data_IF_222679169802
#
_entry.id   IF_222679169802
#
_cell.length_a   1.000
_cell.length_b   1.000
_cell.length_c   1.000
_cell.angle_alpha   90.00
_cell.angle_beta   90.00
_cell.angle_gamma   90.00
#
_symmetry.space_group_name_H-M   'P 1'
#
loop_
_entity.id
_entity.type
_entity.pdbx_description
1 polymer ?
#
# COMPACT_ATOMS: atom_id res chain seq x y z
N UNK A 1 -17.33 13.95 12.42
CA UNK A 1 -16.57 14.53 11.98
C UNK A 1 -16.85 15.35 10.94
N UNK A 2 -16.26 16.71 10.79
CA UNK A 2 -16.46 17.86 10.45
C UNK A 2 -15.49 18.08 9.82
N UNK A 3 -15.37 18.03 8.38
CA UNK A 3 -14.03 18.63 7.61
C UNK A 3 -14.68 20.30 7.18
N UNK A 4 -13.91 21.49 7.02
CA UNK A 4 -14.14 22.47 6.84
C UNK A 4 -12.33 22.69 5.67
N UNK A 5 -12.50 22.45 4.44
CA UNK A 5 -11.10 22.52 3.03
C UNK A 5 -10.87 23.92 3.35
N UNK A 6 -11.91 25.27 3.28
CA UNK A 6 -11.40 26.58 3.09
C UNK A 6 -10.57 26.96 4.34
N UNK A 7 -10.47 26.26 5.66
CA UNK A 7 -9.73 26.71 6.51
C UNK A 7 -8.99 25.78 7.24
N UNK A 8 -9.05 24.47 6.28
CA UNK A 8 -8.11 23.12 6.65
C UNK A 8 -8.24 22.97 7.98
N UNK A 9 -9.31 22.66 8.35
CA UNK A 9 -9.42 22.33 9.98
C UNK A 9 -10.56 21.43 9.88
N UNK A 10 -10.40 20.32 11.17
CA UNK A 10 -10.94 19.25 11.49
C UNK A 10 -11.38 19.74 12.82
N UNK A 11 -12.92 19.13 12.97
CA UNK A 11 -14.03 19.07 14.29
C UNK A 11 -14.15 18.36 14.78
N UNK A 12 -13.74 17.28 15.41
CA UNK A 12 -14.40 16.22 16.28
C UNK A 12 -15.53 16.14 17.09
N UNK A 13 -16.50 16.07 16.87
CA UNK A 13 -18.20 16.57 17.53
C UNK A 13 -18.26 15.92 18.76
N UNK A 14 -17.75 14.91 19.03
CA UNK A 14 -17.96 14.02 20.42
C UNK A 14 -16.70 14.27 21.27
N UNK A 15 -16.82 14.50 22.47
CA UNK A 15 -15.54 14.23 23.81
C UNK A 15 -14.95 12.97 24.05
N UNK A 16 -13.90 12.59 23.48
CA UNK A 16 -13.11 12.12 23.36
C UNK A 16 -12.85 10.51 22.28
N UNK A 17 -13.19 11.43 21.36
CA UNK A 17 -12.92 11.02 19.94
C UNK A 17 -11.35 11.79 19.81
N UNK A 18 -10.64 10.66 18.72
CA UNK A 18 -9.75 10.86 18.63
C UNK A 18 -9.23 10.48 17.11
N UNK A 19 -8.14 11.01 16.12
CA UNK A 19 -8.23 11.06 14.63
C UNK A 19 -6.72 10.03 14.35
N UNK A 20 -7.61 8.81 13.92
CA UNK A 20 -5.44 8.10 13.53
C UNK A 20 -5.66 7.99 12.01
N UNK A 21 -4.34 8.54 11.48
CA UNK A 21 -4.09 8.89 10.32
C UNK A 21 -2.98 7.74 9.98
N UNK A 22 -2.95 6.84 10.20
CA UNK A 22 -1.96 5.47 9.97
C UNK A 22 -2.22 4.88 8.63
N UNK A 23 -3.34 5.02 8.16
CA UNK A 23 -3.96 4.49 6.67
C UNK A 23 -3.30 5.02 5.66
N UNK A 24 -3.44 6.72 5.68
CA UNK A 24 -2.66 7.21 4.79
C UNK A 24 -1.44 8.46 5.14
N UNK A 25 -1.25 8.33 6.31
CA UNK A 25 0.02 9.57 6.83
C UNK A 25 1.74 9.07 6.04
N UNK A 26 1.68 7.67 6.01
CA UNK A 26 3.43 7.45 5.34
C UNK A 26 3.18 7.87 3.86
N UNK A 27 2.13 7.44 3.43
CA UNK A 27 2.10 7.34 1.55
C UNK A 27 1.91 9.19 1.11
N UNK A 28 1.11 9.52 2.11
CA UNK A 28 0.97 11.44 1.71
C UNK A 28 2.94 11.83 2.36
N UNK A 29 3.10 11.57 3.25
CA UNK A 29 4.40 11.90 3.76
C UNK A 29 5.18 11.77 2.54
N UNK A 30 5.66 10.30 2.42
CA UNK A 30 6.38 10.01 0.98
C UNK A 30 6.21 10.72 -0.35
N UNK A 31 4.93 11.14 -0.59
CA UNK A 31 4.53 11.71 -1.72
C UNK A 31 5.31 13.49 -1.91
N UNK A 32 5.00 14.04 -0.44
CA UNK A 32 5.76 15.67 -0.39
C UNK A 32 7.06 15.44 -0.84
N UNK A 33 7.49 14.25 -0.13
CA UNK A 33 9.09 14.19 0.14
C UNK A 33 9.82 14.23 -1.69
N UNK A 34 9.04 13.67 -2.22
CA UNK A 34 9.07 12.91 -3.59
C UNK A 34 9.28 13.89 -4.28
N UNK A 35 7.89 14.89 -3.97
CA UNK A 35 7.76 15.92 -5.23
C UNK A 35 8.41 17.14 -4.86
N UNK A 36 9.63 17.45 -3.63
CA UNK A 36 10.37 18.21 -3.65
C UNK A 36 11.84 17.87 -3.85
N UNK A 37 12.20 15.95 -4.24
CA UNK A 37 12.86 15.63 -4.58
C UNK A 37 13.24 15.92 -5.96
N UNK A 38 11.94 16.07 -6.74
CA UNK A 38 11.66 16.31 -8.20
C UNK A 38 12.05 17.74 -8.48
N UNK A 39 11.15 18.53 -7.95
CA UNK A 39 11.59 19.88 -7.71
C UNK A 39 12.48 20.64 -7.78
N UNK A 40 13.59 19.80 -7.16
CA UNK A 40 15.12 20.08 -6.81
C UNK A 40 15.54 19.58 -8.23
N UNK A 41 15.03 18.77 -9.09
CA UNK A 41 16.05 18.27 -10.18
C UNK A 41 16.48 17.03 -10.24
N UNK A 42 15.81 16.71 -9.29
CA UNK A 42 16.35 14.87 -9.41
C UNK A 42 15.21 14.20 -10.27
N UNK A 43 16.22 12.89 -11.38
CA UNK A 43 14.89 12.53 -12.62
C UNK A 43 15.17 10.96 -11.77
N UNK A 44 16.12 10.69 -11.08
CA UNK A 44 16.43 9.22 -10.64
C UNK A 44 16.70 9.06 -9.43
N UNK A 45 15.31 8.20 -8.13
CA UNK A 45 15.18 8.23 -7.52
C UNK A 45 14.43 7.00 -7.11
N UNK A 46 14.71 6.37 -5.89
CA UNK A 46 13.92 5.26 -5.27
C UNK A 46 13.59 5.48 -3.99
N UNK A 47 12.05 5.73 -3.26
CA UNK A 47 12.04 5.99 -1.64
C UNK A 47 11.36 5.58 -1.17
N UNK A 48 12.06 4.50 -0.01
CA UNK A 48 11.23 3.35 0.90
C UNK A 48 11.34 3.69 2.07
N UNK A 49 9.64 4.29 2.43
CA UNK A 49 9.17 4.23 3.94
C UNK A 49 9.17 3.73 4.80
N UNK A 50 9.04 2.66 5.13
CA UNK A 50 8.78 1.61 6.05
C UNK A 50 7.36 0.48 4.98
N UNK A 51 7.75 0.34 4.37
CA UNK A 51 6.42 -0.71 3.01
C UNK A 51 6.05 0.35 2.01
N UNK A 52 6.03 1.94 2.24
CA UNK A 52 5.79 2.69 1.35
C UNK A 52 6.93 2.79 0.30
N UNK A 53 6.78 2.28 -1.23
CA UNK A 53 7.85 2.73 -2.28
C UNK A 53 7.38 3.60 -3.31
N UNK A 54 8.30 4.76 -3.24
CA UNK A 54 8.05 5.33 -4.56
C UNK A 54 9.00 5.85 -5.29
N UNK A 55 9.25 5.37 -6.25
CA UNK A 55 10.27 4.77 -7.93
C UNK A 55 9.78 6.06 -8.88
N UNK A 56 10.74 7.03 -9.12
CA UNK A 56 11.35 7.91 -10.10
C UNK A 56 11.59 7.24 -11.48
N UNK A 57 11.84 7.66 -11.97
CA UNK A 57 12.71 6.94 -13.33
C UNK A 57 13.57 6.24 -12.93
N UNK A 58 14.23 5.58 -13.32
CA UNK A 58 15.66 4.57 -13.49
C UNK A 58 16.55 5.11 -14.57
N UNK A 59 17.79 4.78 -14.68
CA UNK A 59 18.89 5.22 -15.37
C UNK A 59 18.78 3.98 -16.36
N UNK A 60 18.77 4.33 -17.51
CA UNK A 60 19.43 3.10 -17.90
C UNK A 60 20.24 2.44 -18.16
N UNK A 61 20.98 1.13 -17.12
CA UNK A 61 22.20 0.21 -17.03
C UNK A 61 21.61 -0.84 -17.38
N UNK A 62 23.07 -1.32 -18.30
CA UNK A 62 22.66 -2.29 -18.94
C UNK A 62 21.73 -2.83 -19.59
N UNK A 63 21.48 -1.86 -20.23
CA UNK A 63 19.65 -2.44 -21.07
C UNK A 63 18.35 -2.47 -20.05
N UNK A 64 18.72 -2.09 -18.38
CA UNK A 64 17.74 -2.04 -17.65
C UNK A 64 16.94 -0.58 -17.51
N UNK A 65 15.86 0.21 -17.76
CA UNK A 65 15.38 0.85 -18.10
C UNK A 65 14.10 1.52 -16.64
N UNK A 66 13.91 0.35 -16.00
CA UNK A 66 12.73 0.30 -15.09
C UNK A 66 13.10 -0.56 -13.88
N UNK A 67 12.93 -0.29 -13.00
CA UNK A 67 12.89 -0.08 -11.04
C UNK A 67 12.07 -1.77 -11.37
N UNK A 68 12.92 -2.83 -10.42
CA UNK A 68 12.34 -4.28 -10.17
C UNK A 68 12.21 -4.15 -8.65
N UNK A 69 10.87 -4.58 -8.26
CA UNK A 69 10.90 -4.12 -7.01
C UNK A 69 10.20 -4.93 -6.22
N UNK A 70 10.10 -6.01 -5.33
CA UNK A 70 9.89 -7.16 -4.72
C UNK A 70 8.20 -6.66 -4.16
N UNK A 71 7.85 -7.51 -3.94
CA UNK A 71 6.97 -7.75 -3.13
C UNK A 71 6.99 -9.03 -1.81
N UNK A 72 6.70 -8.75 -1.08
CA UNK A 72 7.25 -9.22 -0.01
C UNK A 72 6.14 -10.80 -0.02
N UNK A 73 6.37 -11.74 0.28
CA UNK A 73 5.92 -13.15 0.99
C UNK A 73 5.17 -13.41 2.40
N UNK A 74 3.73 -12.80 2.40
CA UNK A 74 3.57 -13.03 4.10
C UNK A 74 3.77 -13.94 4.58
N UNK A 75 3.78 -14.85 4.08
CA UNK A 75 3.89 -15.99 5.03
C UNK A 75 5.39 -16.59 5.23
N UNK A 76 6.50 -16.27 5.03
CA UNK A 76 7.66 -15.92 5.33
C UNK A 76 8.12 -15.47 6.42
N UNK A 77 8.03 -16.24 7.72
CA UNK A 77 8.39 -15.54 9.19
C UNK A 77 10.54 -16.09 9.24
N UNK A 78 10.82 -14.49 9.35
CA UNK A 78 12.52 -14.97 10.03
C UNK A 78 13.48 -13.93 8.95
N UNK A 79 14.49 -14.40 9.13
CA UNK A 79 15.59 -13.78 8.22
C UNK A 79 15.86 -14.91 7.36
N UNK A 80 15.40 -16.19 6.98
CA UNK A 80 15.57 -16.48 5.60
C UNK A 80 15.70 -15.74 4.50
N UNK A 81 16.36 -16.09 3.45
CA UNK A 81 16.09 -15.44 1.97
C UNK A 81 15.16 -15.44 1.02
N UNK A 82 13.93 -14.48 1.66
CA UNK A 82 12.73 -14.37 1.18
C UNK A 82 12.76 -14.20 -0.12
N UNK A 83 12.26 -14.88 -0.65
CA UNK A 83 12.01 -14.82 -2.44
C UNK A 83 10.76 -13.72 -2.53
N UNK A 84 10.25 -12.63 -3.04
CA UNK A 84 9.48 -12.09 -3.58
C UNK A 84 8.28 -13.00 -4.16
N UNK A 85 6.67 -12.73 -3.83
CA UNK A 85 5.85 -13.51 -3.92
C UNK A 85 5.65 -12.82 -5.51
N UNK A 86 6.21 -11.66 -6.04
CA UNK A 86 5.57 -11.10 -6.98
C UNK A 86 7.02 -10.01 -7.07
N UNK A 87 7.66 -10.01 -8.66
CA UNK A 87 8.18 -8.36 -8.79
C UNK A 87 7.54 -7.22 -9.67
N UNK A 88 7.53 -6.05 -9.18
CA UNK A 88 6.74 -5.02 -9.49
C UNK A 88 7.61 -4.20 -10.64
N UNK A 89 7.64 -4.37 -12.30
CA UNK A 89 8.38 -3.20 -13.04
C UNK A 89 8.20 -1.76 -13.18
N UNK A 90 8.62 -0.94 -13.03
CA UNK A 90 7.71 0.56 -13.68
C UNK A 90 9.26 1.35 -12.92
N UNK A 91 8.37 2.41 -13.20
CA UNK A 91 9.25 3.88 -13.22
C UNK A 91 8.21 4.78 -13.23
N UNK A 92 7.98 5.87 -12.45
CA UNK A 92 7.07 7.01 -12.31
C UNK A 92 5.96 6.34 -11.09
N UNK A 93 6.33 5.14 -10.30
CA UNK A 93 4.89 4.58 -10.09
C UNK A 93 5.31 4.72 -8.34
N UNK A 94 4.28 4.20 -7.25
CA UNK A 94 4.05 3.87 -5.93
C UNK A 94 3.72 2.52 -5.90
N UNK A 95 4.09 1.85 -4.82
CA UNK A 95 3.91 0.70 -4.27
C UNK A 95 3.43 0.54 -3.09
N UNK A 96 2.21 0.48 -2.38
CA UNK A 96 1.82 -0.05 -1.11
C UNK A 96 1.32 -1.00 -1.04
N UNK A 97 2.41 -1.87 0.19
CA UNK A 97 1.38 -2.70 1.21
C UNK A 97 0.84 -3.32 2.34
N UNK A 98 -0.09 -3.21 2.64
CA UNK A 98 -0.79 -3.59 3.72
C UNK A 98 -0.75 -5.13 3.80
N UNK A 99 -0.44 -5.63 5.30
CA UNK A 99 -0.38 -6.85 5.49
C UNK A 99 -0.55 -7.32 6.98
N UNK A 100 -0.76 -8.29 7.03
CA UNK A 100 -0.84 -8.89 9.07
C UNK A 100 0.62 -9.32 9.21
N UNK A 101 1.33 -9.27 8.70
CA UNK A 101 2.43 -9.41 9.20
C UNK A 101 3.80 -8.42 9.15
N UNK A 102 3.30 -7.61 8.72
CA UNK A 102 4.51 -6.37 9.39
C UNK A 102 4.34 -5.62 10.68
N UNK A 103 2.66 -5.77 11.12
CA UNK A 103 2.42 -5.52 12.42
C UNK A 103 1.66 -5.80 13.06
N UNK A 104 1.51 -7.26 14.03
CA UNK A 104 0.32 -8.04 14.70
C UNK A 104 0.50 -8.25 16.19
N UNK A 105 -0.51 -8.76 16.44
CA UNK A 105 -0.14 -9.78 18.33
C UNK A 105 -0.32 -10.83 17.93
N UNK A 106 0.46 -11.58 18.47
CA UNK A 106 -0.12 -13.04 18.83
C UNK A 106 -0.74 -13.44 19.82
N UNK A 107 -2.18 -14.19 20.18
CA UNK A 107 -2.73 -14.94 21.06
C UNK A 107 -3.09 -16.17 21.03
N UNK A 108 -2.68 -16.81 21.83
CA UNK A 108 -2.91 -18.59 21.23
C UNK A 108 -2.41 -18.86 20.14
N UNK A 109 -1.42 -17.99 19.85
CA UNK A 109 -0.79 -18.82 18.11
C UNK A 109 -1.46 -18.61 16.80
N UNK A 110 -2.78 -17.88 17.15
CA UNK A 110 -3.07 -16.91 15.97
C UNK A 110 -2.80 -15.53 16.36
N UNK A 111 -2.42 -15.16 14.75
CA UNK A 111 -1.82 -13.76 14.21
C UNK A 111 -3.26 -13.11 13.72
N UNK A 112 -3.21 -11.86 14.75
CA UNK A 112 -3.95 -10.38 14.43
C UNK A 112 -3.37 -9.03 14.25
N UNK A 113 -3.69 -8.92 12.91
CA UNK A 113 -3.37 -7.66 12.38
C UNK A 113 -3.72 -6.49 13.10
N UNK A 114 -2.68 -5.52 13.00
CA UNK A 114 -3.01 -4.33 13.67
C UNK A 114 -4.31 -3.49 13.16
N UNK A 115 -4.61 -3.65 12.03
CA UNK A 115 -5.47 -2.82 10.96
C UNK A 115 -7.01 -3.30 11.86
N UNK A 116 -8.25 -2.45 12.10
CA UNK A 116 -8.84 -2.89 12.64
C UNK A 116 -10.31 -2.51 11.28
N UNK A 117 -11.05 -2.98 11.08
CA UNK A 117 -12.21 -3.05 10.86
C UNK A 117 -13.25 -2.66 11.68
N UNK A 118 -13.53 -1.21 10.53
CA UNK A 118 -14.86 -0.63 11.68
C UNK A 118 -16.26 -0.89 12.00
N UNK A 119 -16.90 -1.97 11.41
CA UNK A 119 -17.68 -2.69 10.81
C UNK A 119 -18.09 -3.26 12.47
N UNK A 120 -16.77 -4.30 12.53
CA UNK A 120 -17.41 -5.06 13.29
C UNK A 120 -16.23 -5.09 14.73
N UNK A 121 -15.24 -3.85 14.73
CA UNK A 121 -14.33 -3.53 15.83
C UNK A 121 -13.24 -4.30 16.03
N UNK A 122 -13.18 -5.48 15.23
CA UNK A 122 -12.20 -6.55 15.34
C UNK A 122 -11.14 -6.04 14.08
N UNK A 123 -9.67 -6.86 14.76
CA UNK A 123 -8.87 -7.04 13.64
C UNK A 123 -9.37 -7.88 12.10
N UNK A 124 -9.11 -7.21 11.11
CA UNK A 124 -9.22 -7.40 10.00
C UNK A 124 -8.47 -8.56 9.41
N UNK A 125 -9.36 -9.56 8.99
CA UNK A 125 -9.11 -11.05 9.04
C UNK A 125 -9.19 -11.55 7.35
N UNK A 126 -9.89 -10.93 6.40
CA UNK A 126 -10.29 -11.34 5.19
C UNK A 126 -8.55 -11.83 4.22
N UNK A 127 -7.45 -11.15 4.19
CA UNK A 127 -6.73 -10.96 3.25
C UNK A 127 -5.07 -11.35 4.46
N UNK A 128 -3.90 -12.11 3.84
CA UNK A 128 -2.87 -11.73 4.54
C UNK A 128 -1.93 -10.40 3.89
N UNK A 129 -2.15 -9.92 2.83
CA UNK A 129 -1.42 -8.74 2.62
C UNK A 129 -2.57 -7.94 0.75
N UNK A 130 -2.42 -6.94 0.54
CA UNK A 130 -3.17 -6.04 -0.25
C UNK A 130 -1.85 -5.04 -0.91
N UNK A 131 -1.72 -5.61 -2.35
CA UNK A 131 -0.65 -4.74 -2.63
C UNK A 131 -0.95 -3.56 -3.67
N UNK A 132 -0.54 -2.59 -3.52
CA UNK A 132 -2.14 -1.41 -4.57
C UNK A 132 -0.08 -0.75 -5.38
N UNK A 133 -0.68 -0.35 -6.80
CA UNK A 133 0.20 0.13 -7.60
C UNK A 133 -0.49 1.50 -7.92
N UNK A 134 -0.54 2.53 -7.60
CA UNK A 134 -0.63 3.63 -8.83
C UNK A 134 0.73 4.42 -8.67
N UNK A 135 0.25 6.22 -9.20
CA UNK A 135 1.05 7.40 -9.34
C UNK A 135 1.42 7.95 -7.89
N UNK A 136 0.36 7.78 -7.09
CA UNK A 136 0.38 8.55 -5.77
C UNK A 136 0.06 7.90 -4.70
N UNK A 137 1.44 8.41 -3.85
CA UNK A 137 1.40 7.28 -2.30
C UNK A 137 0.38 7.44 -1.49
N UNK A 138 -0.25 8.64 -1.58
CA UNK A 138 -1.15 8.98 -0.24
C UNK A 138 -2.36 7.76 -1.02
N UNK A 139 -2.67 7.88 -1.85
CA UNK A 139 -3.76 7.57 -2.00
C UNK A 139 -3.68 6.03 -2.43
N UNK A 140 -2.24 5.06 -2.85
CA UNK A 140 -1.83 4.20 -2.73
C UNK A 140 -1.85 3.34 -1.41
N UNK A 141 -1.56 4.27 -0.11
CA UNK A 141 -1.51 3.86 1.25
C UNK A 141 -2.78 3.68 1.90
N UNK A 142 -3.86 4.73 1.64
CA UNK A 142 -5.03 4.80 1.48
C UNK A 142 -5.98 3.24 1.03
N UNK A 143 -6.01 2.94 -0.07
CA UNK A 143 -6.33 1.78 -0.70
C UNK A 143 -5.83 0.53 -0.32
N UNK A 144 -4.58 0.45 0.05
CA UNK A 144 -3.71 -0.30 0.37
C UNK A 144 -4.84 -1.30 1.89
N UNK A 145 -5.12 -0.29 2.68
CA UNK A 145 -5.69 -0.45 3.84
C UNK A 145 -7.14 -1.14 3.89
N UNK A 146 -7.82 0.18 2.63
CA UNK A 146 -9.26 -0.33 2.64
C UNK A 146 -9.57 -1.43 2.00
N UNK A 147 -8.50 -1.85 0.81
CA UNK A 147 -8.89 -2.94 0.24
C UNK A 147 -8.81 -3.98 1.36
N UNK A 148 -7.69 -4.23 2.06
CA UNK A 148 -7.44 -4.85 3.29
C UNK A 148 -8.78 -5.16 4.08
N UNK A 149 -9.36 -4.42 4.11
CA UNK A 149 -10.65 -4.79 5.01
C UNK A 149 -12.16 -5.28 4.18
N UNK A 150 -12.09 -4.58 3.37
CA UNK A 150 -13.26 -4.74 2.44
C UNK A 150 -13.27 -6.23 1.67
N UNK A 151 -14.68 -6.71 1.45
CA UNK A 151 -14.35 -8.21 0.52
C UNK A 151 -13.77 -7.55 -0.88
N UNK A 152 -13.55 -8.35 -1.62
CA UNK A 152 -12.52 -8.49 -2.64
C UNK A 152 -13.72 -7.31 -3.72
N UNK A 153 -15.02 -8.43 -3.51
CA UNK A 153 -15.69 -7.25 -4.45
C UNK A 153 -16.07 -5.85 -4.57
N UNK A 154 -16.16 -5.76 -3.18
CA UNK A 154 -16.73 -4.07 -2.51
C UNK A 154 -15.18 -3.07 -2.76
N UNK A 155 -14.10 -4.28 -2.52
CA UNK A 155 -12.50 -3.36 -3.16
C UNK A 155 -12.74 -3.55 -4.47
N UNK A 156 -12.85 -4.21 -5.43
CA UNK A 156 -13.14 -3.87 -6.64
C UNK A 156 -13.84 -2.71 -7.45
N UNK A 157 -14.88 -2.94 -6.80
CA UNK A 157 -15.86 -1.74 -6.51
C UNK A 157 -15.30 -0.55 -6.43
N UNK A 158 -14.37 -0.14 -5.84
CA UNK A 158 -13.80 1.06 -4.71
C UNK A 158 -12.50 1.07 -5.64
N UNK A 159 -11.65 0.59 -6.33
CA UNK A 159 -10.16 0.13 -6.86
C UNK A 159 -11.36 1.43 -8.81
N UNK A 160 -11.87 0.37 -9.19
CA UNK A 160 -12.73 0.88 -10.61
C UNK A 160 -12.82 2.84 -10.41
N UNK A 161 -12.66 3.38 -9.20
CA UNK A 161 -13.13 4.93 -9.40
C UNK A 161 -11.80 5.54 -9.64
N UNK A 162 -10.59 4.64 -9.62
CA UNK A 162 -9.11 5.40 -9.94
C UNK A 162 -8.91 4.73 -10.95
N UNK A 163 -8.49 5.29 -11.88
CA UNK A 163 -7.90 4.94 -13.30
C UNK A 163 -6.58 4.67 -13.21
N UNK A 164 -5.73 4.96 -12.65
CA UNK A 164 -4.10 4.57 -12.26
C UNK A 164 -4.01 4.09 -11.05
N UNK A 165 -4.89 3.09 -10.69
CA UNK A 165 -4.58 2.17 -9.24
C UNK A 165 -4.77 0.45 -9.67
N UNK A 166 -4.06 -0.32 -9.79
CA UNK A 166 -3.94 -1.23 -9.60
C UNK A 166 -3.74 -2.50 -8.09
N UNK A 167 -4.31 -3.20 -8.23
CA UNK A 167 -4.50 -4.23 -7.16
C UNK A 167 -3.93 -5.89 -7.35
N UNK A 168 -3.17 -6.04 -6.16
CA UNK A 168 -2.68 -7.64 -6.15
C UNK A 168 -3.24 -7.60 -4.30
N UNK A 169 -4.08 -9.20 -4.22
CA UNK A 169 -4.57 -9.46 -2.84
C UNK A 169 -3.78 -11.19 -2.64
N UNK A 170 -3.29 -11.43 -1.57
CA UNK A 170 -3.07 -12.68 -0.94
C UNK A 170 -3.95 -12.84 0.21
N UNK A 171 -5.10 -13.91 -0.33
CA UNK A 171 -6.33 -14.05 0.50
C UNK A 171 -5.91 -15.46 1.88
N UNK A 172 -6.17 -15.70 2.80
CA UNK A 172 -5.91 -16.68 3.96
C UNK A 172 -5.33 -17.95 3.27
N UNK A 173 -5.74 -18.31 2.36
CA UNK A 173 -4.73 -19.59 1.73
C UNK A 173 -4.00 -19.96 0.85
N UNK A 174 -3.42 -18.34 0.41
CA UNK A 174 -2.04 -18.10 0.23
C UNK A 174 -2.74 -17.98 -1.47
N UNK A 175 -3.79 -17.81 -1.94
CA UNK A 175 -4.11 -17.62 -2.95
C UNK A 175 -3.73 -16.22 -3.53
N UNK A 176 -3.49 -15.86 -4.87
CA UNK A 176 -3.25 -14.22 -5.08
C UNK A 176 -3.76 -14.30 -6.51
N UNK A 177 -4.70 -12.82 -6.31
CA UNK A 177 -5.69 -12.55 -7.33
C UNK A 177 -4.90 -10.69 -7.46
N UNK A 178 -4.86 -10.77 -8.73
CA UNK A 178 -4.64 -9.81 -9.33
C UNK A 178 -5.32 -8.86 -10.51
N UNK A 179 -5.12 -7.60 -10.45
CA UNK A 179 -6.44 -6.91 -11.59
C UNK A 179 -5.50 -6.77 -12.98
N UNK A 180 -6.02 -6.88 -14.07
CA UNK A 180 -5.86 -6.92 -15.23
C UNK A 180 -4.38 -6.16 -15.51
N UNK A 181 -4.49 -4.75 -15.29
CA UNK A 181 -3.30 -3.87 -14.84
C UNK A 181 -1.90 -4.14 -14.17
N UNK A 182 -2.59 -4.58 -13.02
CA UNK A 182 -1.33 -5.19 -12.36
C UNK A 182 -0.70 -5.81 -13.26
N UNK A 183 -0.61 -7.17 -13.68
CA UNK A 183 -0.20 -7.86 -14.73
C UNK A 183 0.60 -7.41 -15.43
N UNK A 184 0.59 -6.47 -16.19
CA UNK A 184 0.84 -5.44 -17.41
C UNK A 184 2.60 -5.24 -16.30
N UNK A 185 2.82 -4.99 -15.13
CA UNK A 185 4.29 -4.51 -14.20
C UNK A 185 4.60 -5.67 -13.83
N UNK A 186 4.15 -6.73 -14.11
CA UNK A 186 4.78 -8.26 -13.27
C UNK A 186 5.50 -9.07 -15.01
N UNK A 187 5.19 -8.31 -16.25
CA UNK A 187 5.65 -8.84 -17.20
C UNK A 187 7.49 -8.16 -16.99
N UNK A 188 8.22 -9.52 -17.60
CA UNK A 188 9.28 -8.91 -17.89
C UNK A 188 9.64 -8.62 -19.46
#
# INVERSE_FOLDING_TARGET
MILNEEDSTVFLEEKGMALDLGATSKGFASQIVMDKIKEAGCKYAILSAGGNIIALERPNIEGRDKWAIGVQDPDVEGEEEKQPIEIIRGNNISIVTSGDYQRFYTVDGKRYAHIIDPETLQPAEKFKSVTIITKDSGLADYLSTTLFILDQEKGLELLNKFEDAEAMWVDKDGNIKQTEGFKEYTKN
#
